data_IF_432752839959
#
_entry.id   IF_432752839959
#
_cell.length_a   1.000
_cell.length_b   1.000
_cell.length_c   1.000
_cell.angle_alpha   90.00
_cell.angle_beta   90.00
_cell.angle_gamma   90.00
#
_symmetry.space_group_name_H-M   'P 1'
#
loop_
_entity.id
_entity.type
_entity.pdbx_description
1 polymer ?
#
# COMPACT_ATOMS: atom_id res chain seq x y z
N UNK A 1 -18.00 54.40 -8.73
CA UNK A 1 -18.58 53.11 -8.14
C UNK A 1 -18.03 52.18 -9.24
N UNK A 2 -17.25 52.55 -10.18
CA UNK A 2 -16.63 51.27 -11.43
C UNK A 2 -15.40 51.08 -10.61
N UNK A 3 -14.11 51.32 -10.07
CA UNK A 3 -13.11 50.98 -9.71
C UNK A 3 -13.02 49.51 -8.88
N UNK A 4 -13.97 49.76 -7.31
CA UNK A 4 -14.15 48.82 -6.62
C UNK A 4 -14.52 47.74 -6.87
N UNK A 5 -15.08 47.54 -8.39
CA UNK A 5 -15.98 46.17 -8.40
C UNK A 5 -14.85 45.70 -9.54
N UNK A 6 -13.98 46.63 -10.54
CA UNK A 6 -12.70 46.21 -11.32
C UNK A 6 -11.81 44.85 -10.51
N UNK A 7 -11.63 45.88 -9.45
CA UNK A 7 -10.39 45.29 -8.11
C UNK A 7 -11.21 43.98 -7.49
N UNK A 8 -12.62 43.94 -7.16
CA UNK A 8 -12.85 42.64 -7.01
C UNK A 8 -12.72 41.28 -7.62
N UNK A 9 -13.11 41.55 -9.34
CA UNK A 9 -13.25 40.73 -10.37
C UNK A 9 -12.00 40.33 -10.44
N UNK A 10 -10.46 41.09 -10.53
CA UNK A 10 -9.03 40.80 -10.34
C UNK A 10 -8.71 40.21 -9.24
N UNK A 11 -9.35 40.21 -7.99
CA UNK A 11 -8.95 39.59 -6.88
C UNK A 11 -9.44 38.02 -7.13
N UNK A 12 -11.10 38.26 -7.39
CA UNK A 12 -11.83 37.11 -7.61
C UNK A 12 -11.23 35.71 -9.04
N UNK A 13 -10.48 36.28 -9.64
CA UNK A 13 -9.64 35.58 -11.04
C UNK A 13 -8.36 35.17 -10.35
N UNK A 14 -7.34 35.79 -9.82
CA UNK A 14 -6.40 35.38 -9.78
C UNK A 14 -6.73 34.50 -8.37
N UNK A 15 -7.58 34.74 -7.23
CA UNK A 15 -7.58 33.11 -6.73
C UNK A 15 -8.21 31.89 -6.91
N UNK A 16 -9.48 32.48 -8.27
CA UNK A 16 -9.72 31.21 -9.38
C UNK A 16 -8.46 30.46 -10.11
N UNK A 17 -7.52 31.49 -10.74
CA UNK A 17 -6.38 30.80 -11.35
C UNK A 17 -5.83 30.10 -10.76
N UNK A 18 -5.34 30.23 -9.11
CA UNK A 18 -4.39 29.49 -8.49
C UNK A 18 -4.94 28.14 -7.46
N UNK A 19 -6.23 27.81 -7.67
CA UNK A 19 -7.29 26.68 -7.43
C UNK A 19 -7.06 25.83 -8.40
N UNK A 20 -7.09 26.32 -9.72
CA UNK A 20 -6.57 25.51 -11.25
C UNK A 20 -5.17 24.56 -10.89
N UNK A 21 -4.24 25.00 -10.09
CA UNK A 21 -2.86 24.51 -10.37
C UNK A 21 -2.59 23.50 -8.53
N UNK A 22 -3.79 23.25 -7.67
CA UNK A 22 -3.98 22.57 -6.76
C UNK A 22 -4.21 21.36 -6.96
N UNK A 23 -2.78 20.23 -6.89
CA UNK A 23 -3.24 18.83 -7.82
C UNK A 23 -4.54 18.73 -6.51
N UNK A 24 -5.41 18.11 -7.25
CA UNK A 24 -6.68 17.09 -6.53
C UNK A 24 -6.06 16.24 -6.02
N UNK A 25 -5.55 15.71 -4.83
CA UNK A 25 -5.28 14.76 -4.48
C UNK A 25 -6.79 13.59 -3.73
N UNK A 26 -7.65 13.13 -4.71
CA UNK A 26 -7.97 12.12 -4.11
C UNK A 26 -7.64 11.08 -3.27
N UNK A 27 -8.19 11.30 -2.57
CA UNK A 27 -7.86 10.30 -1.06
C UNK A 27 -8.79 9.30 -1.14
N UNK A 28 -8.28 7.95 -1.86
CA UNK A 28 -8.21 6.98 -2.12
C UNK A 28 -8.33 6.26 -0.99
N UNK A 29 -9.35 6.28 0.10
CA UNK A 29 -9.38 6.14 1.56
C UNK A 29 -10.14 4.59 1.44
N UNK A 30 -9.88 3.75 0.20
CA UNK A 30 -10.28 2.24 -0.01
C UNK A 30 -8.57 2.12 0.17
N UNK A 31 -7.69 2.44 -0.76
CA UNK A 31 -5.97 2.23 -0.97
C UNK A 31 -5.62 2.34 0.64
N UNK A 32 -6.62 3.61 1.30
CA UNK A 32 -5.96 3.80 2.77
C UNK A 32 -6.08 2.82 3.81
N UNK A 33 -7.18 2.27 3.40
CA UNK A 33 -8.05 0.93 4.22
C UNK A 33 -7.43 -0.07 4.15
N UNK A 34 -6.02 -0.60 4.45
CA UNK A 34 -4.94 -1.34 4.13
C UNK A 34 -5.68 -3.00 4.48
N UNK A 35 -5.50 -3.64 3.73
CA UNK A 35 -5.88 -5.14 3.84
C UNK A 35 -5.63 -5.71 5.02
N UNK A 36 -6.97 -6.19 5.72
CA UNK A 36 -6.52 -7.03 7.15
C UNK A 36 -5.54 -8.29 7.19
N UNK A 37 -5.93 -9.15 6.23
CA UNK A 37 -4.95 -10.10 6.45
C UNK A 37 -3.95 -10.25 5.05
N UNK A 38 -3.12 -9.83 5.14
CA UNK A 38 -1.98 -9.47 4.31
C UNK A 38 -0.73 -9.81 4.88
N UNK A 39 0.10 -11.10 3.59
CA UNK A 39 1.10 -11.40 4.34
C UNK A 39 2.57 -10.81 3.19
N UNK A 40 3.43 -10.05 2.87
CA UNK A 40 4.06 -9.91 2.46
C UNK A 40 5.66 -11.75 2.65
N UNK A 41 6.23 -11.91 1.23
CA UNK A 41 7.12 -12.73 1.24
C UNK A 41 8.50 -12.05 1.63
N UNK A 42 9.23 -12.57 1.95
CA UNK A 42 10.75 -11.48 2.68
C UNK A 42 11.95 -12.88 1.59
N UNK A 43 11.52 -14.24 1.71
CA UNK A 43 12.74 -15.01 1.82
C UNK A 43 12.33 -16.20 2.19
N UNK A 44 12.91 -17.21 1.43
CA UNK A 44 13.18 -18.44 1.48
C UNK A 44 14.45 -18.85 2.45
N UNK A 45 14.22 -19.08 3.72
CA UNK A 45 15.46 -18.88 4.50
C UNK A 45 16.46 -20.44 4.48
N UNK A 46 15.61 -21.35 4.24
CA UNK A 46 16.78 -22.41 4.13
C UNK A 46 16.74 -23.40 2.21
N UNK A 47 15.50 -23.51 1.88
CA UNK A 47 15.32 -24.14 0.46
C UNK A 47 14.99 -23.02 -0.19
N UNK A 48 15.87 -22.32 -0.74
CA UNK A 48 15.63 -21.54 -2.19
C UNK A 48 14.80 -22.44 -3.13
N UNK A 49 15.00 -21.51 -4.19
CA UNK A 49 14.09 -22.47 -5.37
C UNK A 49 15.21 -22.80 -6.23
N UNK A 50 15.19 -23.97 -6.98
CA UNK A 50 16.00 -24.60 -7.75
C UNK A 50 16.93 -25.31 -6.77
N UNK A 51 16.27 -25.69 -5.38
CA UNK A 51 17.72 -26.54 -4.80
C UNK A 51 17.33 -27.65 -5.11
N UNK A 52 18.50 -28.41 -5.54
CA UNK A 52 18.83 -29.87 -5.64
C UNK A 52 19.08 -30.75 -4.77
N UNK A 53 18.11 -31.83 -4.48
CA UNK A 53 18.22 -32.91 -3.18
C UNK A 53 18.26 -34.23 -4.31
N UNK A 54 19.34 -35.10 -3.60
CA UNK A 54 19.21 -36.73 -3.52
C UNK A 54 17.73 -37.40 -3.67
N UNK A 55 17.57 -37.97 -4.59
CA UNK A 55 15.94 -39.33 -4.13
C UNK A 55 16.05 -39.28 -2.32
N UNK A 56 15.06 -39.37 -1.80
CA UNK A 56 14.46 -39.65 -0.53
C UNK A 56 15.09 -38.52 0.60
N UNK A 57 16.34 -37.67 0.10
CA UNK A 57 16.35 -36.68 1.17
C UNK A 57 15.40 -35.82 1.70
N UNK A 58 15.45 -35.72 2.90
CA UNK A 58 14.20 -34.99 4.78
C UNK A 58 15.17 -33.32 4.44
N UNK A 59 14.07 -32.72 4.36
CA UNK A 59 14.54 -31.00 4.12
C UNK A 59 13.59 -30.69 5.15
N UNK A 60 14.14 -29.41 5.34
CA UNK A 60 12.84 -28.61 6.34
C UNK A 60 12.99 -27.27 5.37
N UNK A 61 11.63 -27.02 5.13
CA UNK A 61 11.46 -25.91 4.33
C UNK A 61 10.75 -24.58 5.24
N UNK A 62 11.81 -23.69 5.40
CA UNK A 62 11.46 -22.67 6.29
C UNK A 62 11.31 -21.05 5.27
N UNK A 63 10.36 -20.74 5.54
CA UNK A 63 9.91 -18.90 4.88
C UNK A 63 10.07 -17.92 5.86
N UNK A 64 10.47 -16.45 5.58
CA UNK A 64 10.34 -15.51 6.29
C UNK A 64 9.28 -14.50 5.34
N UNK A 65 7.92 -14.60 6.14
CA UNK A 65 6.79 -13.58 6.20
C UNK A 65 7.03 -12.52 6.94
N UNK A 66 6.74 -10.93 6.21
CA UNK A 66 6.27 -10.38 6.85
C UNK A 66 4.45 -9.68 7.02
N UNK A 67 4.03 -9.32 8.61
CA UNK A 67 2.84 -8.90 8.57
C UNK A 67 3.26 -7.97 7.92
N UNK A 68 2.13 -7.60 6.75
CA UNK A 68 1.89 -6.09 5.78
C UNK A 68 0.37 -5.48 5.95
N UNK A 69 -0.35 -6.59 6.57
CA UNK A 69 -1.89 -6.05 6.75
C UNK A 69 -1.70 -5.32 7.74
N UNK A 70 -3.16 -4.38 8.00
CA UNK A 70 -3.52 -4.30 9.06
C UNK A 70 -4.16 -4.81 10.39
N UNK A 71 -4.36 -5.93 10.04
CA UNK A 71 -4.72 -6.90 11.12
C UNK A 71 -3.45 -7.49 12.28
N UNK A 72 -3.45 -7.97 13.27
CA UNK A 72 -2.48 -8.68 13.86
C UNK A 72 -2.43 -10.06 13.85
N UNK A 73 -1.64 -10.82 13.56
CA UNK A 73 -1.54 -12.07 13.61
C UNK A 73 -1.66 -13.08 14.87
N UNK A 74 -2.65 -13.73 14.98
CA UNK A 74 -3.00 -14.23 16.04
C UNK A 74 -2.64 -16.05 16.20
N UNK A 75 -2.72 -16.63 17.26
CA UNK A 75 -2.05 -18.09 17.34
C UNK A 75 -3.63 -19.01 16.68
N UNK A 76 -4.46 -17.88 16.07
CA UNK A 76 -5.43 -18.40 15.11
C UNK A 76 -5.13 -18.44 13.80
N UNK A 77 -4.46 -18.00 13.15
CA UNK A 77 -3.90 -18.40 11.99
C UNK A 77 -2.85 -19.51 11.95
N UNK A 78 -3.46 -19.94 10.83
CA UNK A 78 -1.78 -21.22 10.10
C UNK A 78 -1.33 -21.36 8.79
N UNK A 79 -0.47 -22.00 8.53
CA UNK A 79 -0.36 -22.55 7.14
C UNK A 79 -0.96 -23.42 6.40
N UNK A 80 -1.85 -23.36 5.30
CA UNK A 80 -2.27 -24.73 4.85
C UNK A 80 -1.57 -24.83 3.45
N UNK A 81 -1.69 -26.47 2.94
CA UNK A 81 -1.06 -27.46 1.72
C UNK A 81 -2.65 -27.05 0.59
N UNK A 82 -2.78 -26.15 -0.13
CA UNK A 82 -3.82 -26.16 -0.99
C UNK A 82 -2.90 -26.68 -2.45
#
# INVERSE_FOLDING_TARGET
MLGRRVTLITVLALAALFFQFIPFQTIDLAAAAGRCNWAGFVADVTVPDGTSFAPGAAFIKTWRLKNIGTCTWTGKYGLSFV
#
